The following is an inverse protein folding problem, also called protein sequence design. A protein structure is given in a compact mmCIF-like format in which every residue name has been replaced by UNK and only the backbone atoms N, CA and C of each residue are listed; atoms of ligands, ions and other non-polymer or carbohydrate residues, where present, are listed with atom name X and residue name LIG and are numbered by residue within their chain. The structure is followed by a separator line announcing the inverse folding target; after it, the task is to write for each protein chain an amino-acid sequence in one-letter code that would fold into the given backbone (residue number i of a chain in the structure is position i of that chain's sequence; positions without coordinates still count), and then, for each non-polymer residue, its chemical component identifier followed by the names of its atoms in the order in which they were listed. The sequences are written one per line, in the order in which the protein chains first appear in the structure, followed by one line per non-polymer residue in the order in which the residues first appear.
data_IF_918167208659
#
_entry.id   IF_918167208659
#
_cell.length_a   1.000
_cell.length_b   1.000
_cell.length_c   1.000
_cell.angle_alpha   90.00
_cell.angle_beta   90.00
_cell.angle_gamma   90.00
#
_symmetry.space_group_name_H-M   'P 1'
#
loop_
_entity.id
_entity.type
_entity.pdbx_description
1 polymer ?
#
# COMPACT_ATOMS: atom_id res chain seq x y z
N UNK A 1 -33.63 -17.72 -32.06
CA UNK A 1 -33.36 -17.08 -30.86
C UNK A 1 -32.54 -16.99 -30.19
N UNK A 2 -31.55 -16.02 -30.01
CA UNK A 2 -30.93 -14.96 -29.29
C UNK A 2 -30.98 -15.02 -27.80
N UNK A 3 -30.90 -15.38 -27.06
CA UNK A 3 -30.63 -15.32 -25.69
C UNK A 3 -30.16 -14.39 -25.50
N UNK A 4 -30.78 -12.83 -25.32
CA UNK A 4 -30.13 -11.28 -24.41
C UNK A 4 -29.85 -11.78 -22.94
N UNK A 5 -28.52 -12.50 -22.88
CA UNK A 5 -27.64 -12.21 -21.85
C UNK A 5 -28.24 -10.94 -21.05
N UNK A 6 -28.67 -10.47 -20.17
CA UNK A 6 -29.26 -9.38 -19.30
C UNK A 6 -28.05 -8.89 -18.65
N UNK A 7 -27.21 -8.61 -19.30
CA UNK A 7 -26.15 -7.69 -18.27
C UNK A 7 -26.38 -7.11 -17.09
N UNK A 8 -26.82 -8.04 -16.00
CA UNK A 8 -26.75 -7.47 -14.48
C UNK A 8 -25.88 -6.28 -14.17
N UNK A 9 -26.08 -5.04 -14.22
CA UNK A 9 -24.68 -4.12 -14.12
C UNK A 9 -24.09 -4.26 -12.93
N UNK A 10 -22.69 -4.36 -12.57
CA UNK A 10 -22.17 -4.61 -11.69
C UNK A 10 -22.41 -4.17 -10.37
N UNK A 11 -22.03 -4.72 -9.31
CA UNK A 11 -22.69 -3.95 -7.83
C UNK A 11 -21.95 -2.53 -7.78
N UNK A 12 -22.37 -1.36 -7.30
CA UNK A 12 -21.59 -0.50 -7.01
C UNK A 12 -20.26 -0.71 -6.08
N UNK A 13 -19.21 -0.69 -6.51
CA UNK A 13 -17.77 -0.72 -5.80
C UNK A 13 -18.11 0.25 -4.41
N UNK A 14 -17.71 -0.19 -3.49
CA UNK A 14 -17.28 0.14 -2.08
C UNK A 14 -16.26 1.20 -2.42
N UNK A 15 -16.59 2.76 -1.94
CA UNK A 15 -15.46 3.18 -2.14
C UNK A 15 -13.92 3.50 -1.72
N UNK A 16 -14.42 2.10 -0.23
CA UNK A 16 -13.05 2.00 0.47
C UNK A 16 -12.70 1.14 -0.12
N UNK A 17 -13.11 0.15 -0.83
CA UNK A 17 -12.60 -0.84 -1.73
C UNK A 17 -11.98 -0.33 -2.65
N UNK A 18 -12.11 0.79 -3.69
CA UNK A 18 -12.05 1.35 -4.49
C UNK A 18 -10.46 2.23 -4.04
N UNK A 19 -10.81 2.95 -2.68
CA UNK A 19 -9.13 3.20 -2.02
C UNK A 19 -8.10 2.68 -2.14
N UNK A 20 -8.28 1.38 -1.45
CA UNK A 20 -7.41 0.53 -1.02
C UNK A 20 -7.04 -0.40 -2.43
N UNK A 21 -7.64 -0.52 -3.45
CA UNK A 21 -7.10 -0.76 -4.96
C UNK A 21 -6.11 0.37 -5.72
N UNK A 22 -6.76 1.46 -5.58
CA UNK A 22 -5.97 2.98 -6.03
C UNK A 22 -4.39 2.54 -5.19
N UNK A 23 -4.57 2.55 -4.06
CA UNK A 23 -3.12 2.39 -3.34
C UNK A 23 -2.29 1.29 -3.80
N UNK A 24 -2.67 0.47 -3.95
CA UNK A 24 -2.26 -0.88 -4.29
C UNK A 24 -1.77 -1.03 -5.82
N UNK A 25 -2.47 -0.64 -6.86
CA UNK A 25 -2.48 -0.32 -7.89
C UNK A 25 -0.95 1.16 -8.27
N UNK A 26 -1.05 1.77 -7.31
CA UNK A 26 0.16 3.17 -7.35
C UNK A 26 0.99 2.35 -6.70
N UNK A 27 1.09 1.77 -5.99
CA UNK A 27 2.22 1.04 -5.18
C UNK A 27 2.92 0.20 -6.41
N UNK A 28 1.88 -0.66 -7.41
CA UNK A 28 2.21 -1.67 -8.61
C UNK A 28 2.98 -0.48 -9.55
N UNK A 29 2.76 0.78 -9.52
CA UNK A 29 3.92 1.37 -10.62
C UNK A 29 4.59 1.49 -10.15
N UNK A 30 5.12 1.29 -9.09
CA UNK A 30 6.52 1.52 -8.15
C UNK A 30 6.65 2.75 -7.97
N UNK A 31 5.39 4.00 -7.86
CA UNK A 31 5.09 5.13 -7.03
C UNK A 31 4.89 5.17 -5.80
N UNK A 32 5.53 6.03 -4.76
CA UNK A 32 5.53 5.92 -3.21
C UNK A 32 5.02 4.25 -2.65
N UNK A 33 6.05 3.58 -2.80
CA UNK A 33 4.98 2.19 -2.65
C UNK A 33 5.08 1.99 -0.85
N UNK A 34 6.01 2.48 -0.22
CA UNK A 34 5.72 2.09 1.16
C UNK A 34 4.68 3.17 1.73
N UNK A 35 4.50 4.37 1.48
CA UNK A 35 3.73 5.04 1.87
C UNK A 35 1.76 4.29 1.37
N UNK A 36 1.56 4.18 -0.12
CA UNK A 36 0.49 3.29 -0.70
C UNK A 36 0.49 2.18 0.15
N UNK A 37 1.62 1.29 0.11
CA UNK A 37 1.32 0.10 1.28
C UNK A 37 0.54 0.31 2.65
N UNK A 38 1.34 1.50 3.53
CA UNK A 38 0.67 1.85 4.52
C UNK A 38 -0.83 2.03 4.34
N UNK A 39 -1.24 3.31 3.60
CA UNK A 39 -2.28 3.87 3.66
C UNK A 39 -3.60 2.34 3.43
N UNK A 40 -3.36 1.37 2.36
CA UNK A 40 -3.90 0.67 1.75
C UNK A 40 -3.96 -0.41 3.32
N UNK A 41 -2.64 -0.33 3.91
CA UNK A 41 -3.24 -1.50 5.51
C UNK A 41 -4.14 -0.51 6.37
N UNK A 42 -3.62 0.51 6.43
CA UNK A 42 -4.69 1.61 7.49
C UNK A 42 -5.88 1.49 7.74
N UNK A 43 -6.01 1.27 6.02
CA UNK A 43 -7.64 0.62 5.55
C UNK A 43 -8.20 -0.53 5.68
N UNK A 44 -7.49 -1.01 5.24
CA UNK A 44 -7.60 -2.38 5.72
C UNK A 44 -7.68 -3.26 7.16
N UNK A 45 -7.08 -2.58 7.84
CA UNK A 45 -7.41 -3.22 9.33
C UNK A 45 -8.64 -2.61 9.79
N UNK A 46 -9.32 -1.92 9.37
CA UNK A 46 -10.44 -1.08 9.66
C UNK A 46 -11.74 -2.01 8.79
N UNK A 47 -11.51 -2.89 8.19
CA UNK A 47 -12.55 -3.45 7.13
C UNK A 47 -13.36 -3.87 8.19
N UNK A 48 -13.58 -4.60 9.35
CA UNK A 48 -14.78 -5.08 10.36
C UNK A 48 -16.10 -3.55 10.35
N UNK A 49 -15.36 -2.32 10.22
CA UNK A 49 -16.05 -1.05 9.91
C UNK A 49 -17.16 -0.77 8.55
N UNK A 50 -16.58 -1.52 7.55
CA UNK A 50 -17.02 -1.38 6.33
C UNK A 50 -18.04 -2.65 5.77
N UNK A 51 -19.09 -2.33 4.63
CA UNK A 51 -19.63 -3.39 4.10
C UNK A 51 -18.72 -4.62 3.05
N UNK A 52 -19.40 -5.68 3.29
CA UNK A 52 -18.60 -6.68 3.19
C UNK A 52 -18.36 -6.63 1.34
N UNK A 53 -17.24 -7.06 0.86
CA UNK A 53 -16.84 -6.52 -0.68
C UNK A 53 -17.41 -7.62 -1.51
N UNK A 54 -17.64 -7.51 -2.22
CA UNK A 54 -18.08 -8.33 -3.59
C UNK A 54 -16.82 -9.20 -3.99
N UNK A 55 -17.49 -10.25 -4.58
CA UNK A 55 -15.85 -11.58 -5.28
C UNK A 55 -15.39 -10.56 -6.12
N UNK A 56 -15.46 -9.83 -7.21
CA UNK A 56 -15.15 -8.98 -8.14
C UNK A 56 -13.88 -8.39 -7.83
N UNK A 57 -14.52 -7.02 -6.51
CA UNK A 57 -13.81 -6.18 -5.74
C UNK A 57 -12.50 -7.18 -4.95
N UNK A 58 -13.06 -8.44 -4.29
CA UNK A 58 -11.66 -8.85 -3.81
C UNK A 58 -10.46 -9.88 -4.95
N UNK A 59 -11.30 -9.85 -6.18
CA UNK A 59 -10.03 -10.34 -7.39
C UNK A 59 -9.43 -9.30 -7.44
N UNK A 60 -10.16 -8.43 -7.86
CA UNK A 60 -8.92 -7.03 -8.34
C UNK A 60 -8.16 -6.45 -7.58
N UNK A 61 -8.73 -6.63 -5.82
CA UNK A 61 -7.46 -5.93 -4.84
C UNK A 61 -6.35 -7.30 -4.82
N UNK A 62 -6.97 -8.63 -4.69
CA UNK A 62 -5.88 -9.58 -4.85
C UNK A 62 -4.80 -9.68 -6.03
N UNK A 63 -5.55 -9.54 -7.12
CA UNK A 63 -4.37 -9.10 -8.35
C UNK A 63 -3.52 -7.87 -8.12
N UNK A 64 -4.13 -6.88 -7.74
CA UNK A 64 -3.40 -5.50 -7.39
C UNK A 64 -2.39 -5.60 -6.28
N UNK A 65 -2.18 -6.49 -5.53
CA UNK A 65 -1.89 -6.85 -4.03
C UNK A 65 -0.51 -7.82 -4.55
N UNK A 66 -0.38 -8.56 -5.35
CA UNK A 66 0.41 -9.30 -6.41
C UNK A 66 1.49 -8.24 -7.00
N UNK A 67 1.20 -7.52 -7.57
CA UNK A 67 1.80 -6.09 -8.58
C UNK A 67 2.23 -5.80 -7.72
N UNK A 68 1.83 -5.35 -6.65
CA UNK A 68 2.42 -4.28 -5.33
C UNK A 68 3.81 -5.19 -4.60
N UNK A 69 3.10 -6.32 -4.56
CA UNK A 69 4.58 -7.01 -3.66
C UNK A 69 5.55 -7.29 -5.02
N UNK A 70 5.36 -7.23 -6.40
CA UNK A 70 6.89 -7.27 -7.13
C UNK A 70 7.54 -5.60 -7.52
N UNK A 71 6.85 -5.11 -6.94
CA UNK A 71 7.19 -3.74 -7.09
C UNK A 71 7.45 -3.02 -6.00
N UNK A 72 7.47 -3.62 -4.29
CA UNK A 72 7.91 -3.32 -3.17
C UNK A 72 9.15 -4.44 -3.47
N UNK A 73 9.21 -5.71 -3.80
CA UNK A 73 10.51 -6.59 -3.34
C UNK A 73 11.84 -5.48 -4.53
N UNK A 74 11.48 -4.62 -5.41
CA UNK A 74 12.81 -4.10 -6.12
C UNK A 74 12.85 -3.24 -5.29
N UNK A 75 12.69 -2.53 -4.23
CA UNK A 75 12.74 -1.85 -3.62
C UNK A 75 14.50 -2.02 -2.84
N UNK A 76 15.13 -0.58 -2.91
CA UNK A 76 16.43 -0.71 -2.09
C UNK A 76 16.15 -2.02 -1.15
N UNK A 77 17.22 -2.67 -0.71
CA UNK A 77 17.83 -3.54 0.50
C UNK A 77 18.16 -2.58 1.60
N UNK A 78 16.85 -3.13 2.86
CA UNK A 78 16.92 -2.43 3.90
C UNK A 78 16.01 -1.26 4.41
N UNK A 79 15.11 -1.14 2.98
CA UNK A 79 14.22 -0.25 3.42
C UNK A 79 12.82 -1.05 4.03
N UNK A 80 12.64 -2.14 3.71
CA UNK A 80 11.76 -3.16 3.92
C UNK A 80 12.28 -4.61 4.04
N UNK A 81 12.39 -5.17 5.30
CA UNK A 81 13.11 -6.39 5.56
C UNK A 81 12.15 -7.81 4.53
N UNK A 82 13.33 -8.53 3.90
CA UNK A 82 12.58 -9.30 2.85
C UNK A 82 11.77 -10.16 3.94
N UNK A 83 11.90 -11.02 4.69
CA UNK A 83 11.12 -11.95 5.59
C UNK A 83 10.13 -11.03 6.34
N UNK A 84 9.87 -9.67 6.07
CA UNK A 84 8.50 -9.35 6.60
C UNK A 84 7.32 -9.21 5.72
N UNK A 85 8.41 -9.05 4.24
CA UNK A 85 8.17 -8.77 2.79
C UNK A 85 6.67 -9.70 2.31
N UNK A 86 7.26 -10.81 2.70
CA UNK A 86 6.11 -11.94 2.19
C UNK A 86 5.37 -12.24 3.40
N UNK A 87 4.95 -11.58 4.74
CA UNK A 87 4.68 -12.36 5.88
C UNK A 87 3.98 -11.21 5.31
N UNK A 88 4.12 -9.72 5.64
CA UNK A 88 3.38 -8.77 5.71
C UNK A 88 1.86 -8.77 4.34
N UNK A 89 2.85 -9.02 2.89
CA UNK A 89 1.52 -9.47 2.00
C UNK A 89 0.68 -10.55 1.88
N UNK A 90 0.71 -11.73 2.61
CA UNK A 90 0.47 -12.94 3.15
C UNK A 90 -1.04 -11.91 3.91
N UNK A 91 -0.96 -11.13 4.72
CA UNK A 91 -1.17 -10.55 5.29
C UNK A 91 -2.27 -10.03 5.66
N UNK A 92 -1.44 -9.12 4.31
CA UNK A 92 -2.63 -8.28 3.43
C UNK A 92 -3.77 -9.09 2.73
N UNK A 93 -3.03 -10.23 1.81
CA UNK A 93 -4.21 -10.78 1.57
C UNK A 93 -5.21 -11.42 2.32
N UNK A 94 -4.96 -11.97 3.27
CA UNK A 94 -5.29 -12.53 4.75
C UNK A 94 -7.02 -11.87 4.96
N UNK A 95 -6.85 -10.37 5.02
CA UNK A 95 -7.35 -9.18 5.37
C UNK A 95 -8.05 -8.94 4.28
N UNK A 96 -7.53 -8.83 2.96
CA UNK A 96 -8.53 -9.13 1.85
C UNK A 96 -9.77 -10.11 1.70
N UNK A 97 -9.39 -11.14 1.54
CA UNK A 97 -10.19 -12.33 2.32
C UNK A 97 -10.96 -12.32 3.23
N UNK A 98 -10.53 -11.83 4.49
CA UNK A 98 -10.94 -11.72 5.70
C UNK A 98 -12.64 -10.66 5.53
N UNK A 99 -12.34 -9.45 4.89
CA UNK A 99 -13.52 -8.60 4.16
C UNK A 99 -14.47 -9.18 3.36
N UNK A 100 -14.16 -9.70 2.58
CA UNK A 100 -14.91 -10.51 1.49
C UNK A 100 -15.79 -11.65 2.19
N UNK A 101 -15.34 -11.97 3.40
CA UNK A 101 -16.52 -13.55 3.98
C UNK A 101 -17.76 -13.09 4.47
N UNK A 102 -18.44 -14.28 4.27
CA UNK A 102 -19.72 -14.13 4.47
C UNK A 102 -19.73 -14.51 6.37
N UNK A 103 -20.88 -14.49 6.87
CA UNK A 103 -21.02 -14.91 8.21
C UNK A 103 -20.65 -15.86 8.45
N UNK A 104 -21.40 -17.29 7.53
CA UNK A 104 -21.19 -18.69 7.72
C UNK A 104 -19.44 -19.00 8.13
N UNK A 105 -18.82 -18.00 6.75
CA UNK A 105 -17.08 -18.40 6.79
C UNK A 105 -16.30 -17.83 8.08
N UNK A 106 -17.23 -16.57 8.41
CA UNK A 106 -16.67 -15.58 9.82
C UNK A 106 -16.71 -16.60 10.93
N UNK A 107 -17.72 -17.07 10.87
CA UNK A 107 -18.18 -17.90 12.64
C UNK A 107 -17.21 -19.24 12.53
N UNK A 108 -17.15 -19.81 11.34
CA UNK A 108 -16.04 -21.08 11.24
C UNK A 108 -14.76 -20.66 11.64
N UNK A 109 -14.29 -19.59 11.43
CA UNK A 109 -12.68 -19.05 11.30
C UNK A 109 -12.34 -18.74 13.13
N UNK A 110 -11.48 -19.51 13.55
CA UNK A 110 -10.97 -19.42 14.93
C UNK A 110 -10.09 -18.39 15.07
N UNK A 111 -10.99 -17.71 16.09
CA UNK A 111 -10.41 -16.39 16.47
C UNK A 111 -8.85 -15.57 16.09
N UNK A 112 -7.52 -16.85 17.18
CA UNK A 112 -6.25 -16.62 16.93
C UNK A 112 -6.28 -16.36 15.50
N UNK A 113 -6.49 -16.51 14.84
CA UNK A 113 -6.01 -16.55 12.81
C UNK A 113 -6.35 -15.50 12.33
N UNK A 114 -8.08 -14.72 13.04
CA UNK A 114 -7.79 -13.47 12.59
C UNK A 114 -7.17 -12.65 13.37
N UNK A 115 -6.52 -12.44 14.65
CA UNK A 115 -5.70 -12.10 15.79
C UNK A 115 -4.16 -11.64 14.57
N UNK A 116 -3.97 -12.60 14.68
CA UNK A 116 -2.49 -13.28 13.85
C UNK A 116 -2.45 -11.89 12.53
N UNK A 117 -3.21 -11.96 11.91
CA UNK A 117 -3.49 -11.63 10.72
C UNK A 117 -3.46 -10.20 10.83
N UNK A 118 -4.51 -9.59 11.53
CA UNK A 118 -4.34 -8.08 11.97
C UNK A 118 -2.82 -7.71 12.68
N UNK A 119 -2.31 -8.47 13.68
CA UNK A 119 -1.34 -7.92 13.83
C UNK A 119 0.04 -8.02 13.37
N UNK A 120 0.38 -9.26 12.10
CA UNK A 120 0.74 -9.17 11.19
C UNK A 120 0.74 -7.82 10.12
N UNK A 121 -0.51 -7.43 9.58
CA UNK A 121 -0.92 -6.32 8.84
C UNK A 121 -0.20 -5.23 9.68
N UNK A 122 -0.67 -4.75 11.06
CA UNK A 122 -0.32 -3.39 11.90
C UNK A 122 1.21 -3.59 11.57
N UNK A 123 2.46 -4.64 11.96
CA UNK A 123 3.79 -4.56 11.68
C UNK A 123 4.24 -4.14 10.62
N UNK A 124 3.83 -5.19 9.53
CA UNK A 124 3.59 -4.37 7.94
C UNK A 124 3.34 -2.93 7.66
N UNK A 125 2.70 -2.77 8.21
CA UNK A 125 2.02 -0.92 8.03
C UNK A 125 2.98 -0.39 8.68
N UNK A 126 4.05 -0.89 10.05
CA UNK A 126 4.29 0.18 10.87
C UNK A 126 5.50 0.19 9.33
N UNK A 127 6.51 -0.82 9.17
CA UNK A 127 7.62 -1.07 8.64
C UNK A 127 7.61 -0.02 7.36
N UNK A 128 6.28 -0.38 6.52
CA UNK A 128 6.16 0.65 5.21
C UNK A 128 5.25 1.93 5.71
N UNK A 129 5.09 2.29 6.84
CA UNK A 129 4.91 3.92 7.27
C UNK A 129 6.29 4.23 7.74
N UNK A 130 7.33 3.30 8.33
CA UNK A 130 8.40 4.65 8.61
C UNK A 130 9.23 4.03 7.21
N UNK A 131 9.17 3.34 6.76
CA UNK A 131 10.05 3.43 5.29
C UNK A 131 9.42 4.45 4.30
N UNK A 132 8.39 5.04 4.27
CA UNK A 132 7.69 6.34 3.86
C UNK A 132 8.36 7.78 4.52
N UNK A 133 8.74 7.80 5.82
CA UNK A 133 9.09 8.88 6.25
C UNK A 133 11.09 8.57 6.20
N UNK A 134 11.30 7.43 6.06
CA UNK A 134 12.99 7.47 5.25
C UNK A 134 13.08 8.25 4.42
N UNK A 135 12.37 7.92 3.36
CA UNK A 135 12.15 8.65 2.30
C UNK A 135 12.06 10.05 2.04
N UNK A 136 10.91 10.34 2.87
CA UNK A 136 10.49 11.68 2.92
C UNK A 136 12.25 12.83 3.66
N UNK A 137 12.62 12.06 4.50
CA UNK A 137 14.04 12.50 5.45
C UNK A 137 15.08 12.60 4.33
N UNK A 138 15.53 11.32 3.34
CA UNK A 138 16.35 11.63 2.41
C UNK A 138 15.79 12.68 1.41
N UNK A 139 14.97 12.72 1.06
CA UNK A 139 14.59 13.81 -0.12
C UNK A 139 14.35 15.48 0.61
N UNK A 140 14.40 15.96 1.99
CA UNK A 140 14.56 16.51 2.37
C UNK A 140 16.13 17.55 2.18
N UNK A 141 16.82 16.09 2.94
CA UNK A 141 18.11 16.18 3.23
C UNK A 141 19.00 16.52 1.60
N UNK A 142 18.82 16.06 0.94
CA UNK A 142 19.02 15.93 -0.70
C UNK A 142 18.71 17.75 -0.93
N UNK A 143 17.20 18.08 -0.73
CA UNK A 143 16.92 19.35 -1.15
C UNK A 143 17.62 20.77 -0.32
N UNK A 144 18.03 20.52 0.80
CA UNK A 144 19.02 21.05 1.69
C UNK A 144 20.36 21.31 1.23
N UNK A 145 20.91 19.68 0.55
CA UNK A 145 22.11 19.78 0.39
C UNK A 145 22.60 20.54 -1.23
N UNK A 146 21.35 20.53 -2.16
CA UNK A 146 21.39 21.53 -3.32
C UNK A 146 21.25 22.96 -3.53
N UNK A 147 20.30 23.25 -2.40
CA UNK A 147 19.94 24.65 -1.50
C UNK A 147 21.59 25.40 -1.37
N UNK A 148 22.37 24.66 -0.21
CA UNK A 148 23.38 24.86 0.60
C UNK A 148 24.67 24.87 -0.77
N UNK A 149 24.29 24.00 -1.44
CA UNK A 149 25.70 23.91 -3.29
C UNK A 149 25.46 25.40 -3.51
N UNK A 150 24.02 25.67 -4.19
CA UNK A 150 23.86 26.16 -5.31
C UNK A 150 24.20 28.00 -4.22
N UNK A 151 23.97 28.28 -2.89
CA UNK A 151 24.54 29.73 -2.03
C UNK A 151 25.74 29.56 -2.17
N UNK A 152 26.62 28.39 -2.18
CA UNK A 152 27.91 28.42 -1.91
C UNK A 152 28.94 28.76 -3.50
N UNK A 153 27.99 28.65 -4.67
CA UNK A 153 28.20 28.90 -5.75
C UNK A 153 27.73 30.10 -6.22
N UNK A 154 26.82 30.98 -5.92
CA UNK A 154 26.68 32.34 -5.73
C UNK A 154 27.69 33.51 -5.41
N UNK A 155 27.83 32.95 -3.79
CA UNK A 155 29.07 33.66 -3.26
C UNK A 155 30.25 33.72 -3.89
N UNK A 156 30.28 32.10 -4.76
CA UNK A 156 32.36 32.34 -5.45
C UNK A 156 31.83 33.31 -6.64
N UNK A 157 30.51 33.67 -6.93
CA UNK A 157 30.51 34.40 -8.19
C UNK A 157 30.74 36.11 -8.36
N UNK A 158 30.23 36.21 -6.82
CA UNK A 158 30.19 37.33 -6.12
C UNK A 158 31.68 37.85 -6.17
N UNK A 159 32.21 37.04 -5.36
CA UNK A 159 33.70 37.47 -4.99
C UNK A 159 34.58 37.47 -5.70
N UNK A 160 34.14 36.64 -7.16
CA UNK A 160 35.06 37.03 -8.48
C UNK A 160 34.38 38.20 -9.53
N UNK A 161 33.58 39.09 -9.15
CA UNK A 161 32.79 39.92 -9.56
C UNK A 161 33.05 41.46 -9.11
N UNK A 162 33.65 41.23 -7.24
CA UNK A 162 33.95 42.11 -7.11
C UNK A 162 35.61 42.07 -6.63
N UNK A 163 36.11 41.59 -7.84
CA UNK A 163 37.67 42.14 -8.28
C UNK A 163 37.98 42.51 -9.40
#
# INVERSE_FOLDING_TARGET
MASSAEQVPPAPTSDRALSVLRDLEQAATGQHVAWCLSGALDTLRKLEQYPQISREERHSLLFASGRAFEAAAALPPGLIFDEDLHAGFAALAGLVCLWAEDAQARALRPNHVRLDLFARARIFQNHAHNASLTEEIAERAFEQARHHSLRHQLRLVHDREAK
#
